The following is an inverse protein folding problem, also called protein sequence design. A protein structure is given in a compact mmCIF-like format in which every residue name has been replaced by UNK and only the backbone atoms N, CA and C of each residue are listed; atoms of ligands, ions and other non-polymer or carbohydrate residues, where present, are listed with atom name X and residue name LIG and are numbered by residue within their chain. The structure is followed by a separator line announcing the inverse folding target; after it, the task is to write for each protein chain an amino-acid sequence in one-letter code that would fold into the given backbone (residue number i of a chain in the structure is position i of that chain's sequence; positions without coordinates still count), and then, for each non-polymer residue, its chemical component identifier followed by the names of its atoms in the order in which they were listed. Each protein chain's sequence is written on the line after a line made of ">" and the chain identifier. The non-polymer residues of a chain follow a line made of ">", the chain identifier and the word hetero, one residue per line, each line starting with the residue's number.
data_IF_532461212758
#
_entry.id   IF_532461212758
#
_cell.length_a   1.000
_cell.length_b   1.000
_cell.length_c   1.000
_cell.angle_alpha   90.00
_cell.angle_beta   90.00
_cell.angle_gamma   90.00
#
_symmetry.space_group_name_H-M   'P 1'
#
loop_
_entity.id
_entity.type
_entity.pdbx_description
1 polymer ?
#
# COMPACT_ATOMS: atom_id res chain seq x y z
N UNK A 1 -41.95 -30.84 -41.30
CA UNK A 1 -40.86 -31.28 -40.06
C UNK A 1 -39.75 -30.34 -40.04
N UNK A 2 -40.04 -29.52 -39.33
CA UNK A 2 -38.82 -28.23 -39.46
C UNK A 2 -38.48 -28.47 -37.82
N UNK A 3 -37.06 -28.84 -37.29
CA UNK A 3 -36.10 -29.22 -35.62
C UNK A 3 -35.99 -27.54 -35.73
N UNK A 4 -36.64 -26.46 -34.79
CA UNK A 4 -36.00 -25.20 -34.10
C UNK A 4 -35.29 -25.93 -33.26
N UNK A 5 -33.73 -25.64 -33.51
CA UNK A 5 -32.96 -25.46 -31.89
C UNK A 5 -33.14 -24.30 -31.18
N UNK A 6 -33.65 -24.24 -30.20
CA UNK A 6 -33.09 -22.66 -29.51
C UNK A 6 -31.88 -22.93 -28.92
N UNK A 7 -30.80 -22.40 -28.81
CA UNK A 7 -29.80 -21.63 -28.51
C UNK A 7 -30.14 -20.54 -27.21
N UNK A 8 -29.89 -21.20 -26.17
CA UNK A 8 -29.82 -20.31 -25.13
C UNK A 8 -28.06 -19.26 -24.78
N UNK A 9 -28.33 -18.59 -25.01
CA UNK A 9 -26.58 -17.58 -24.53
C UNK A 9 -26.99 -17.65 -22.90
N UNK A 10 -26.32 -18.17 -22.18
CA UNK A 10 -26.53 -18.18 -20.79
C UNK A 10 -25.27 -16.68 -20.51
N UNK A 11 -25.71 -15.04 -20.58
CA UNK A 11 -24.73 -14.50 -19.91
C UNK A 11 -24.70 -14.54 -18.91
N UNK A 12 -23.42 -14.86 -18.26
CA UNK A 12 -22.84 -14.78 -16.73
C UNK A 12 -22.44 -13.22 -16.86
N UNK A 13 -23.14 -12.66 -15.64
CA UNK A 13 -21.90 -11.50 -15.54
C UNK A 13 -20.78 -11.69 -14.84
N UNK A 14 -19.89 -10.73 -15.75
CA UNK A 14 -18.19 -10.41 -14.95
C UNK A 14 -18.57 -9.97 -14.19
N UNK A 15 -18.62 -10.80 -12.47
CA UNK A 15 -18.16 -10.46 -11.17
C UNK A 15 -17.19 -9.52 -11.71
N UNK A 16 -17.27 -7.87 -11.72
CA UNK A 16 -16.25 -6.92 -11.28
C UNK A 16 -16.02 -6.96 -9.73
N UNK A 17 -15.17 -7.60 -9.88
CA UNK A 17 -14.54 -7.39 -8.02
C UNK A 17 -13.59 -6.05 -7.98
N UNK A 18 -14.63 -5.08 -7.53
CA UNK A 18 -14.16 -3.46 -7.04
C UNK A 18 -12.90 -3.86 -5.92
N UNK A 19 -12.11 -3.87 -6.21
CA UNK A 19 -10.75 -3.35 -4.79
C UNK A 19 -11.07 -2.13 -3.81
N UNK A 20 -10.82 -3.19 -3.23
CA UNK A 20 -11.65 -1.79 -1.74
C UNK A 20 -10.35 -1.52 -1.63
N UNK A 21 -9.94 -0.29 -1.28
CA UNK A 21 -8.98 -0.03 -0.25
C UNK A 21 -8.75 0.46 1.19
N UNK A 22 -9.46 -0.82 1.59
CA UNK A 22 -9.48 -0.67 3.86
C UNK A 22 -8.54 -0.59 4.48
N UNK A 23 -7.54 -1.47 3.80
CA UNK A 23 -6.34 -2.03 4.54
C UNK A 23 -6.61 -3.26 4.94
N UNK A 24 -7.80 -3.61 4.63
CA UNK A 24 -8.03 -4.89 5.45
C UNK A 24 -7.12 -6.35 4.61
N UNK A 25 -6.83 -7.05 5.47
CA UNK A 25 -6.04 -8.27 4.98
C UNK A 25 -6.77 -9.60 4.53
N UNK A 26 -6.86 -9.83 3.42
CA UNK A 26 -7.41 -11.36 2.73
C UNK A 26 -6.42 -12.10 2.69
N UNK A 27 -6.78 -12.97 2.77
CA UNK A 27 -6.49 -14.64 2.13
C UNK A 27 -6.45 -14.94 0.77
N UNK A 28 -5.30 -15.08 -0.02
CA UNK A 28 -5.74 -15.70 -1.38
C UNK A 28 -5.29 -17.15 -1.21
N UNK A 29 -5.83 -17.82 -2.65
CA UNK A 29 -5.62 -19.30 -2.73
C UNK A 29 -4.69 -19.90 -2.73
N UNK A 30 -3.97 -18.95 -3.08
CA UNK A 30 -2.43 -19.76 -3.38
C UNK A 30 -1.63 -19.39 -2.06
N UNK A 31 -2.42 -19.01 -0.97
CA UNK A 31 -1.86 -19.32 0.38
C UNK A 31 -1.30 -18.04 0.94
N UNK A 32 -0.92 -16.92 -0.15
CA UNK A 32 -0.43 -15.51 0.70
C UNK A 32 -1.34 -14.50 1.02
N UNK A 33 -1.27 -13.49 1.25
CA UNK A 33 -2.05 -12.42 2.31
C UNK A 33 -1.68 -11.01 1.12
N UNK A 34 -2.62 -10.74 1.01
CA UNK A 34 -2.57 -9.19 0.43
C UNK A 34 -3.50 -8.41 1.16
N UNK A 35 -3.18 -7.14 1.44
CA UNK A 35 -4.16 -5.78 1.81
C UNK A 35 -4.05 -4.55 0.78
N UNK A 36 -4.95 -3.90 0.80
CA UNK A 36 -4.91 -2.86 -0.56
C UNK A 36 -4.94 -1.65 0.64
N UNK A 37 -3.90 -0.52 0.66
CA UNK A 37 -3.61 0.60 1.22
C UNK A 37 -4.69 1.97 0.52
N UNK A 38 -4.74 2.77 1.13
CA UNK A 38 -5.16 3.85 0.22
C UNK A 38 -4.15 4.84 0.75
N UNK A 39 -3.44 5.70 -0.08
CA UNK A 39 -2.64 6.55 -0.33
C UNK A 39 -2.87 7.66 -0.18
N UNK A 40 -2.32 8.60 0.53
CA UNK A 40 -2.79 10.33 1.62
C UNK A 40 -3.07 10.94 -0.02
N UNK A 41 -2.26 10.65 -0.72
CA UNK A 41 -2.19 11.53 -1.78
C UNK A 41 -1.93 11.18 -3.40
N UNK A 42 -2.72 11.48 -4.53
CA UNK A 42 -2.52 10.59 -5.72
C UNK A 42 -1.48 10.16 -5.71
N UNK A 43 -1.12 8.77 -6.62
CA UNK A 43 0.12 8.45 -7.07
C UNK A 43 1.59 7.86 -6.09
N UNK A 44 1.45 6.68 -6.02
CA UNK A 44 2.26 6.21 -4.79
C UNK A 44 2.98 5.07 -5.76
N UNK A 45 4.21 4.54 -4.80
CA UNK A 45 5.01 3.91 -5.67
C UNK A 45 6.18 3.27 -4.50
N UNK A 46 6.96 2.74 -5.07
CA UNK A 46 8.67 2.32 -3.81
C UNK A 46 8.19 1.73 -2.41
N UNK A 47 7.29 1.10 -2.28
CA UNK A 47 6.84 0.47 -0.78
C UNK A 47 8.01 -0.42 -0.44
N UNK A 48 8.03 -0.08 1.12
CA UNK A 48 9.55 -0.91 1.89
C UNK A 48 8.26 -1.82 3.12
N UNK A 49 8.29 -2.39 3.52
CA UNK A 49 8.22 -3.00 4.69
C UNK A 49 9.17 -3.56 6.08
N UNK A 50 8.66 -3.31 6.70
CA UNK A 50 9.52 -4.03 7.95
C UNK A 50 8.91 -4.39 9.32
N UNK A 51 9.24 -5.85 9.45
CA UNK A 51 8.94 -6.01 10.80
C UNK A 51 9.63 -5.82 11.86
N UNK A 52 8.88 -5.14 12.96
CA UNK A 52 9.67 -4.80 14.27
C UNK A 52 9.70 -5.77 15.40
N UNK A 53 10.57 -6.77 15.88
CA UNK A 53 10.63 -7.52 17.14
C UNK A 53 10.59 -7.26 18.06
N UNK A 54 10.43 -7.15 19.80
CA UNK A 54 9.30 -8.63 19.64
C UNK A 54 8.01 -8.56 19.07
N UNK A 55 7.67 -7.58 19.02
CA UNK A 55 6.26 -6.92 18.79
C UNK A 55 5.58 -8.06 17.99
N UNK A 56 6.01 -8.14 16.61
CA UNK A 56 5.90 -8.97 15.66
C UNK A 56 4.73 -7.58 14.71
N UNK A 57 4.53 -6.42 15.17
CA UNK A 57 4.20 -5.56 14.39
C UNK A 57 5.02 -5.39 13.29
N UNK A 58 4.05 -5.06 12.09
CA UNK A 58 4.54 -4.79 10.86
C UNK A 58 4.61 -2.97 10.77
N UNK A 59 5.27 -2.33 9.96
CA UNK A 59 5.72 -0.96 9.31
C UNK A 59 5.54 -1.29 7.93
N UNK A 60 4.74 -0.33 7.21
CA UNK A 60 4.82 0.25 5.49
C UNK A 60 5.21 1.00 5.29
N UNK A 61 6.39 1.85 4.61
CA UNK A 61 6.29 3.00 4.26
C UNK A 61 6.43 2.95 2.79
N UNK A 62 5.78 4.02 1.94
CA UNK A 62 5.64 4.10 0.77
C UNK A 62 6.07 5.86 0.17
N UNK A 63 6.23 6.43 -0.95
CA UNK A 63 6.38 7.88 -1.38
C UNK A 63 4.53 7.78 -2.22
N UNK A 64 3.94 9.02 -1.95
CA UNK A 64 2.82 9.45 -2.23
C UNK A 64 2.97 10.93 -2.76
N UNK A 65 1.86 11.27 -3.79
CA UNK A 65 2.16 12.73 -4.83
C UNK A 65 2.73 12.88 -5.45
N UNK A 66 3.08 11.74 -6.31
CA UNK A 66 3.52 11.59 -7.59
C UNK A 66 4.95 11.35 -7.68
N UNK A 67 5.98 10.79 -8.65
CA UNK A 67 6.91 10.46 -8.49
C UNK A 67 7.58 11.66 -9.38
N UNK A 68 8.87 12.21 -8.39
CA UNK A 68 9.46 13.37 -8.80
C UNK A 68 8.46 14.63 -9.23
N UNK A 69 7.57 15.04 -8.42
CA UNK A 69 7.08 15.64 -8.21
C UNK A 69 6.94 16.98 -6.75
N UNK A 70 6.59 17.84 -6.94
CA UNK A 70 7.13 18.75 -6.04
C UNK A 70 5.73 18.20 -4.47
N UNK A 71 6.29 18.45 -3.28
CA UNK A 71 5.41 17.61 -2.22
C UNK A 71 5.52 16.50 -1.81
N UNK A 72 6.04 15.68 -2.96
CA UNK A 72 6.21 13.92 -2.94
C UNK A 72 7.01 13.54 -1.31
N UNK A 73 5.76 13.06 -1.16
CA UNK A 73 5.87 13.14 0.72
C UNK A 73 6.19 11.08 1.02
N UNK A 74 6.59 10.99 2.10
CA UNK A 74 6.48 9.68 2.89
C UNK A 74 5.27 9.41 3.50
N UNK A 75 4.99 8.40 3.13
CA UNK A 75 3.84 7.91 4.23
C UNK A 75 4.36 6.70 5.02
N UNK A 76 3.64 6.50 6.20
CA UNK A 76 3.89 5.11 6.78
C UNK A 76 1.87 4.70 7.31
N UNK A 77 2.30 3.17 7.27
CA UNK A 77 0.86 2.68 7.55
C UNK A 77 1.51 1.63 8.75
N UNK A 78 1.07 1.30 9.75
CA UNK A 78 1.47 -0.33 11.03
C UNK A 78 0.11 -0.83 10.38
N UNK A 79 0.53 -2.63 10.80
CA UNK A 79 0.10 -3.75 11.27
C UNK A 79 -0.08 -3.87 12.42
N UNK A 80 -0.71 -3.76 13.59
CA UNK A 80 -0.29 -4.21 14.91
C UNK A 80 -0.48 -5.52 15.22
N UNK A 81 0.20 -6.30 15.91
CA UNK A 81 -0.14 -7.97 16.29
C UNK A 81 -1.18 -8.33 16.34
N UNK A 82 -1.90 -9.34 15.37
CA UNK A 82 -3.08 -9.55 15.74
C UNK A 82 -4.28 -8.83 14.83
N UNK A 83 -3.76 -7.61 14.59
CA UNK A 83 -5.04 -6.86 13.98
C UNK A 83 -5.35 -7.89 12.40
N UNK A 84 -5.70 -7.44 11.71
CA UNK A 84 -6.35 -8.15 10.53
C UNK A 84 -6.61 -6.36 9.55
N UNK A 85 -5.78 -5.46 10.06
CA UNK A 85 -6.37 -4.13 9.28
C UNK A 85 -5.02 -3.21 9.93
N UNK A 86 -4.61 -3.39 8.54
CA UNK A 86 -3.60 -1.09 8.45
C UNK A 86 -4.21 -0.35 8.79
N UNK A 87 -3.85 0.18 9.48
CA UNK A 87 -3.84 1.82 9.93
C UNK A 87 -4.20 2.44 8.42
N UNK A 88 -4.92 3.67 8.49
CA UNK A 88 -4.44 4.62 7.27
C UNK A 88 -2.84 5.10 7.41
N UNK A 89 -2.38 5.16 6.10
CA UNK A 89 -0.93 6.05 5.78
C UNK A 89 -1.67 7.27 6.61
N UNK A 90 -0.35 7.72 7.32
CA UNK A 90 0.15 8.76 7.61
C UNK A 90 1.42 9.38 7.22
N UNK A 91 1.52 10.71 6.44
CA UNK A 91 2.58 11.28 6.41
C UNK A 91 3.29 11.44 7.43
N UNK A 92 4.54 11.64 7.03
CA UNK A 92 5.86 11.46 8.19
C UNK A 92 6.73 12.43 7.72
N UNK A 93 7.20 12.14 6.23
CA UNK A 93 7.73 13.11 5.73
C UNK A 93 7.99 13.89 4.66
N UNK A 94 7.55 15.45 4.27
CA UNK A 94 6.80 16.42 3.71
C UNK A 94 8.01 17.16 3.40
N UNK A 95 8.23 18.09 2.56
CA UNK A 95 9.07 19.52 2.14
C UNK A 95 8.42 20.26 1.05
N UNK A 96 8.26 21.54 1.53
CA UNK A 96 7.95 22.36 0.57
C UNK A 96 9.08 22.48 -1.13
N UNK A 97 8.20 21.69 -1.83
CA UNK A 97 9.15 22.25 -3.26
C UNK A 97 10.31 20.76 -3.24
N UNK A 98 9.81 19.73 -2.76
CA UNK A 98 10.95 19.34 -2.50
C UNK A 98 10.16 17.48 -2.95
N UNK A 99 10.64 16.46 -3.58
CA UNK A 99 10.49 15.03 -3.98
C UNK A 99 11.06 14.40 -2.96
N UNK A 100 10.07 13.57 -1.52
CA UNK A 100 10.58 12.71 -0.59
C UNK A 100 10.28 11.31 -1.43
N UNK A 101 11.15 10.58 -1.74
CA UNK A 101 10.97 9.24 -2.78
C UNK A 101 11.77 8.00 -1.96
N UNK A 102 11.86 6.91 -2.08
CA UNK A 102 12.29 5.24 -1.82
C UNK A 102 12.49 5.62 -0.43
N UNK A 103 11.54 4.92 0.22
CA UNK A 103 11.54 4.85 1.90
C UNK A 103 12.29 3.74 1.89
N UNK A 104 13.10 3.87 3.08
CA UNK A 104 14.13 2.41 3.75
C UNK A 104 13.76 2.47 5.02
N UNK A 105 12.90 1.31 5.62
CA UNK A 105 12.81 0.96 7.18
C UNK A 105 13.87 0.87 7.63
N UNK A 106 14.11 0.57 8.99
CA UNK A 106 14.92 0.00 9.53
C UNK A 106 15.22 -0.45 11.36
N UNK A 107 14.14 -1.66 11.54
CA UNK A 107 14.02 -1.54 12.78
C UNK A 107 15.42 -1.67 13.93
N UNK A 108 15.94 -0.83 14.80
CA UNK A 108 17.03 -1.53 15.83
C UNK A 108 16.65 -2.06 16.74
N UNK A 109 16.74 -3.04 16.49
CA UNK A 109 16.75 -4.24 18.36
C UNK A 109 17.38 -3.84 19.22
N UNK A 110 18.26 -3.44 19.20
CA UNK A 110 18.53 -2.45 20.48
C UNK A 110 17.97 -1.49 21.18
N UNK A 111 17.88 -0.57 20.35
CA UNK A 111 17.07 0.99 20.69
C UNK A 111 15.77 0.58 20.93
N UNK A 112 15.15 -0.02 20.09
CA UNK A 112 13.60 -0.46 19.94
C UNK A 112 12.93 0.63 18.92
N UNK A 113 14.18 1.49 18.43
CA UNK A 113 13.72 2.48 17.40
C UNK A 113 13.47 1.88 15.95
N UNK A 114 12.26 2.59 15.57
CA UNK A 114 12.21 2.45 14.15
C UNK A 114 12.36 3.06 13.12
N UNK A 115 13.63 3.74 12.52
CA UNK A 115 14.27 4.25 11.50
C UNK A 115 13.96 4.68 10.28
N UNK A 116 13.46 5.65 9.52
CA UNK A 116 13.05 5.64 8.04
C UNK A 116 14.34 6.95 7.48
N UNK A 117 14.53 6.03 6.63
CA UNK A 117 15.80 6.76 5.64
C UNK A 117 14.87 6.83 3.95
N UNK A 118 15.25 8.04 4.00
CA UNK A 118 14.55 8.10 2.16
C UNK A 118 15.36 9.39 1.44
N UNK A 119 15.55 9.11 0.23
CA UNK A 119 15.96 10.63 -0.51
C UNK A 119 15.28 10.71 -0.78
N UNK A 120 15.48 12.62 -0.72
CA UNK A 120 15.35 13.97 -0.69
C UNK A 120 16.04 15.03 -1.64
N UNK A 121 15.18 15.40 -2.90
CA UNK A 121 15.77 15.69 -3.90
C UNK A 121 14.65 17.40 -3.75
N UNK A 122 15.12 18.58 -4.70
CA UNK A 122 14.73 19.81 -4.88
C UNK A 122 13.54 19.84 -5.98
N UNK A 123 12.57 19.87 -6.26
CA UNK A 123 11.91 19.53 -7.04
C UNK A 123 11.03 21.24 -7.55
N UNK A 124 11.74 21.59 -8.99
CA UNK A 124 11.67 22.93 -9.61
C UNK A 124 10.69 23.09 -10.31
N UNK A 125 9.96 21.78 -10.77
CA UNK A 125 8.87 21.81 -12.09
C UNK A 125 7.88 22.93 -12.12
#
# INVERSE_FOLDING_TARGET
>A
MFRSILLFFIYLPKLCTTISYDGIIHRSSDGSSYAYLSPPRTGNHASFIEQMTPTGTLAVAWFTGGENLPNCSIAVSILEIKSQQFTPGIIVSERINYSNQNPVLFWDNETQILHLYHSSQLSNF
#
